data_IF_094222053924
#
_entry.id   IF_094222053924
#
_cell.length_a   1.000
_cell.length_b   1.000
_cell.length_c   1.000
_cell.angle_alpha   90.00
_cell.angle_beta   90.00
_cell.angle_gamma   90.00
#
_symmetry.space_group_name_H-M   'P 1'
#
loop_
_entity.id
_entity.type
_entity.pdbx_description
1 polymer ?
#
# COMPACT_ATOMS: atom_id res chain seq x y z
N UNK A 1 48.91 0.98 23.46
CA UNK A 1 48.76 0.94 22.02
C UNK A 1 47.39 0.90 22.00
N UNK A 2 46.20 1.67 21.76
CA UNK A 2 44.82 1.88 21.48
C UNK A 2 44.37 1.22 20.57
N UNK A 3 44.02 -0.46 20.77
CA UNK A 3 42.80 -1.00 19.41
C UNK A 3 42.20 0.06 19.33
N UNK A 4 42.36 0.83 17.61
CA UNK A 4 41.34 0.97 17.64
C UNK A 4 39.70 0.51 17.59
N UNK A 5 38.83 1.11 17.87
CA UNK A 5 37.22 0.93 17.68
C UNK A 5 37.13 0.62 16.17
N UNK A 6 36.51 -1.09 15.81
CA UNK A 6 36.10 -1.31 14.50
C UNK A 6 35.01 -0.60 14.39
N UNK A 7 34.85 0.58 14.31
CA UNK A 7 33.17 1.57 14.04
C UNK A 7 32.40 0.34 13.31
N UNK A 8 31.43 -0.34 13.96
CA UNK A 8 30.52 -0.81 12.87
C UNK A 8 29.45 0.43 12.61
N UNK A 9 29.80 0.30 11.43
CA UNK A 9 28.79 0.94 10.98
C UNK A 9 27.32 0.89 10.35
N UNK A 10 26.40 0.65 11.04
CA UNK A 10 25.06 0.05 11.22
C UNK A 10 24.14 0.17 10.01
N UNK A 11 24.53 1.15 9.21
CA UNK A 11 24.10 2.48 7.84
C UNK A 11 24.27 1.10 6.63
N UNK A 12 25.14 0.53 6.41
CA UNK A 12 25.98 -0.72 5.81
C UNK A 12 24.94 -1.78 5.71
N UNK A 13 23.90 -1.87 6.27
CA UNK A 13 23.08 -3.11 5.93
C UNK A 13 22.16 -2.67 6.99
N UNK A 14 21.45 -1.48 7.13
CA UNK A 14 20.41 -1.01 7.73
C UNK A 14 19.75 0.19 7.84
N UNK A 15 18.76 0.37 7.49
CA UNK A 15 18.28 1.52 7.06
C UNK A 15 16.93 1.43 7.51
N UNK A 16 16.45 2.37 8.81
CA UNK A 16 14.89 2.22 8.95
C UNK A 16 13.96 3.42 8.45
N UNK A 17 14.64 4.76 8.18
CA UNK A 17 14.33 5.45 7.79
C UNK A 17 12.82 5.35 6.35
N UNK A 18 13.41 4.30 5.47
CA UNK A 18 12.04 4.30 4.36
C UNK A 18 10.46 3.72 4.65
N UNK A 19 10.78 2.72 5.44
CA UNK A 19 10.08 1.72 6.27
C UNK A 19 9.10 2.73 6.83
N UNK A 20 9.92 3.82 8.08
CA UNK A 20 9.12 4.58 8.74
C UNK A 20 8.41 5.46 7.88
N UNK A 21 8.82 5.98 6.38
CA UNK A 21 8.06 7.05 6.01
C UNK A 21 6.67 6.07 5.35
N UNK A 22 7.40 4.97 4.59
CA UNK A 22 6.20 4.29 3.78
C UNK A 22 5.17 3.75 5.31
N UNK A 23 5.60 3.45 6.17
CA UNK A 23 4.33 3.12 7.52
C UNK A 23 3.35 4.19 7.60
N UNK A 24 4.00 5.36 8.02
CA UNK A 24 3.62 6.53 8.59
C UNK A 24 2.70 7.05 7.59
N UNK A 25 2.87 6.64 6.14
CA UNK A 25 2.11 7.73 5.18
C UNK A 25 0.99 6.92 5.13
N UNK A 26 0.72 5.63 5.05
CA UNK A 26 -0.38 4.29 4.95
C UNK A 26 -0.80 4.66 5.99
N UNK A 27 -0.54 5.00 7.32
CA UNK A 27 -1.29 5.27 8.49
C UNK A 27 -2.29 6.38 8.14
N UNK A 28 -1.29 7.44 7.74
CA UNK A 28 -1.96 9.03 7.47
C UNK A 28 -3.30 9.12 6.63
N UNK A 29 -3.32 8.39 5.36
CA UNK A 29 -3.72 7.51 4.08
C UNK A 29 -5.06 7.15 4.90
N UNK A 30 -4.96 6.25 6.11
CA UNK A 30 -6.10 5.66 6.26
C UNK A 30 -6.77 6.30 7.86
N UNK A 31 -6.13 7.21 8.42
CA UNK A 31 -6.88 8.13 9.47
C UNK A 31 -7.69 9.04 8.68
N UNK A 32 -7.06 9.26 7.35
CA UNK A 32 -7.33 10.67 6.46
C UNK A 32 -8.99 10.03 6.24
N UNK A 33 -8.96 8.68 5.50
CA UNK A 33 -10.07 8.04 5.26
C UNK A 33 -10.96 7.99 6.27
N UNK A 34 -10.53 7.67 7.44
CA UNK A 34 -11.28 7.54 8.93
C UNK A 34 -12.56 8.60 9.11
N UNK A 35 -11.30 9.93 9.40
CA UNK A 35 -11.74 11.44 9.75
C UNK A 35 -12.98 11.37 8.58
N UNK A 36 -12.67 11.61 6.69
CA UNK A 36 -13.72 11.82 6.06
C UNK A 36 -14.66 11.46 6.04
N UNK A 37 -14.93 10.41 6.34
CA UNK A 37 -16.19 9.38 6.06
C UNK A 37 -17.11 9.78 7.89
N UNK A 38 -16.32 10.19 8.65
CA UNK A 38 -16.99 10.69 10.06
C UNK A 38 -17.60 11.94 9.52
N UNK A 39 -16.92 13.26 9.10
CA UNK A 39 -17.19 14.34 8.94
C UNK A 39 -18.49 14.24 7.95
N UNK A 40 -18.48 13.67 6.84
CA UNK A 40 -19.28 13.84 5.56
C UNK A 40 -20.29 12.39 5.23
N UNK A 41 -20.20 11.64 5.82
CA UNK A 41 -20.56 10.05 5.79
C UNK A 41 -22.27 10.12 6.19
N UNK A 42 -22.85 10.68 7.49
CA UNK A 42 -24.12 10.97 7.88
C UNK A 42 -24.51 12.32 6.92
N UNK A 43 -24.50 12.82 6.85
CA UNK A 43 -24.17 14.50 6.33
C UNK A 43 -24.38 14.72 4.89
N UNK A 44 -23.71 14.33 4.14
CA UNK A 44 -23.87 14.11 2.93
C UNK A 44 -23.84 12.46 2.13
N UNK A 45 -23.72 11.41 2.88
CA UNK A 45 -23.19 10.33 2.12
C UNK A 45 -24.58 9.44 2.43
N UNK A 46 -25.51 10.02 2.47
CA UNK A 46 -26.89 9.26 2.57
C UNK A 46 -27.97 8.90 1.32
N UNK A 47 -27.71 10.04 0.10
CA UNK A 47 -28.40 10.23 -1.03
C UNK A 47 -27.36 10.30 -1.74
N UNK A 48 -27.57 9.68 -2.59
CA UNK A 48 -26.64 9.43 -3.83
C UNK A 48 -26.95 10.72 -5.48
N UNK A 49 -28.27 10.98 -5.06
CA UNK A 49 -29.25 12.07 -5.67
C UNK A 49 -28.68 13.52 -5.93
N UNK A 50 -28.10 13.67 -4.45
CA UNK A 50 -27.88 15.44 -4.27
C UNK A 50 -27.13 15.92 -5.09
N UNK A 51 -26.70 17.50 -5.08
CA UNK A 51 -25.30 17.83 -5.61
C UNK A 51 -24.37 17.80 -4.82
N UNK A 52 -24.61 17.74 -3.15
CA UNK A 52 -23.23 17.40 -2.38
C UNK A 52 -22.81 16.13 -2.52
N UNK A 53 -23.70 15.53 -2.86
CA UNK A 53 -22.91 13.93 -3.05
C UNK A 53 -21.70 13.67 -4.10
N UNK A 54 -22.21 14.47 -4.82
CA UNK A 54 -21.47 14.34 -6.71
C UNK A 54 -20.08 15.28 -5.83
N UNK A 55 -20.04 16.05 -5.37
CA UNK A 55 -18.89 17.33 -4.96
C UNK A 55 -18.53 16.55 -3.85
N UNK A 56 -18.73 15.73 -3.25
CA UNK A 56 -18.04 15.34 -1.94
C UNK A 56 -17.53 13.85 -2.23
N UNK A 57 -18.36 12.88 -2.35
CA UNK A 57 -18.18 11.68 -2.68
C UNK A 57 -18.21 11.05 -3.86
N UNK A 58 -18.21 11.62 -5.08
CA UNK A 58 -17.85 11.27 -6.20
C UNK A 58 -16.69 12.27 -6.88
N UNK A 59 -16.19 13.32 -5.99
CA UNK A 59 -15.21 14.39 -5.75
C UNK A 59 -14.22 13.36 -5.34
N UNK A 60 -14.01 12.47 -4.36
CA UNK A 60 -13.33 11.89 -3.50
C UNK A 60 -13.26 10.49 -4.08
N UNK A 61 -14.11 9.62 -5.04
CA UNK A 61 -13.63 8.90 -6.07
C UNK A 61 -13.28 9.49 -7.28
N UNK A 62 -13.08 10.63 -8.00
CA UNK A 62 -12.24 10.84 -9.13
C UNK A 62 -11.13 10.65 -8.29
N UNK A 63 -10.65 11.51 -7.23
CA UNK A 63 -9.68 11.41 -6.87
C UNK A 63 -9.18 10.41 -6.38
N UNK A 64 -9.59 9.39 -5.75
CA UNK A 64 -9.05 8.07 -5.72
C UNK A 64 -8.63 7.11 -6.24
N UNK A 65 -9.25 7.15 -7.93
CA UNK A 65 -9.06 6.62 -9.21
C UNK A 65 -7.40 7.19 -9.82
N UNK A 66 -7.75 8.25 -9.78
CA UNK A 66 -6.34 9.13 -10.13
C UNK A 66 -5.05 9.17 -9.43
N UNK A 67 -5.55 9.24 -8.07
CA UNK A 67 -4.09 8.79 -7.18
C UNK A 67 -3.83 7.63 -6.96
N UNK A 68 -4.54 6.98 -6.89
CA UNK A 68 -4.33 5.12 -6.63
C UNK A 68 -3.40 4.81 -8.73
N UNK A 69 -3.98 5.28 -9.59
CA UNK A 69 -3.37 5.13 -11.07
C UNK A 69 -2.27 5.38 -10.91
N UNK A 70 -2.01 6.80 -10.95
CA UNK A 70 -0.66 7.49 -10.47
C UNK A 70 0.35 7.37 -9.52
N UNK A 71 0.13 6.61 -8.54
CA UNK A 71 0.74 6.09 -7.60
C UNK A 71 1.37 4.32 -7.88
N UNK A 72 0.24 3.85 -8.74
CA UNK A 72 0.96 2.48 -8.97
C UNK A 72 1.88 2.95 -10.51
N UNK A 73 1.58 3.56 -11.32
CA UNK A 73 2.68 3.69 -12.53
C UNK A 73 3.95 4.41 -11.98
N UNK A 74 3.60 5.10 -10.98
CA UNK A 74 5.04 6.10 -10.92
C UNK A 74 5.76 4.37 -9.90
N UNK A 75 5.00 4.36 -8.46
CA UNK A 75 6.01 2.62 -7.94
C UNK A 75 6.23 2.10 -8.92
N UNK A 76 5.85 1.29 -9.42
CA UNK A 76 5.89 0.35 -10.30
C UNK A 76 7.31 0.84 -11.09
N UNK A 77 6.98 1.68 -11.98
CA UNK A 77 7.96 2.05 -12.81
C UNK A 77 8.90 2.62 -12.58
N UNK A 78 9.24 3.38 -11.00
CA UNK A 78 10.47 3.83 -10.55
C UNK A 78 11.45 2.04 -9.98
N UNK A 79 10.75 1.34 -9.13
CA UNK A 79 10.86 -0.02 -9.08
C UNK A 79 11.70 -0.50 -10.54
N UNK A 80 10.48 -0.73 -11.39
CA UNK A 80 11.29 -1.24 -12.92
C UNK A 80 12.76 -0.82 -13.47
N UNK A 81 12.89 0.79 -13.43
CA UNK A 81 13.94 1.33 -13.90
C UNK A 81 15.32 1.42 -13.13
N UNK A 82 14.95 1.58 -11.92
CA UNK A 82 15.73 1.23 -10.91
C UNK A 82 16.57 -0.04 -10.61
N UNK A 83 16.31 -1.35 -11.36
CA UNK A 83 15.96 -2.58 -11.14
C UNK A 83 17.69 -2.93 -11.19
N UNK A 84 18.14 -3.51 -10.34
CA UNK A 84 19.84 -4.13 -10.43
C UNK A 84 19.75 -5.26 -11.80
N UNK A 85 20.99 -5.08 -12.30
CA UNK A 85 20.88 -6.05 -13.49
C UNK A 85 22.13 -7.10 -13.52
N UNK A 86 23.02 -6.86 -12.37
CA UNK A 86 24.13 -7.58 -11.78
C UNK A 86 23.72 -8.72 -10.06
N UNK A 87 22.62 -8.98 -10.54
CA UNK A 87 22.11 -10.19 -9.03
C UNK A 87 23.22 -10.56 -8.75
N UNK A 88 24.02 -11.34 -9.54
CA UNK A 88 25.12 -12.58 -9.68
C UNK A 88 25.86 -12.45 -8.43
N UNK A 89 26.55 -11.32 -8.53
CA UNK A 89 27.74 -10.82 -7.66
C UNK A 89 27.42 -9.55 -6.86
N UNK A 90 26.30 -9.77 -5.59
CA UNK A 90 25.85 -9.31 -4.57
C UNK A 90 26.84 -8.99 -3.20
N UNK A 91 27.26 -7.82 -3.11
CA UNK A 91 27.97 -8.08 -1.52
C UNK A 91 26.78 -8.22 -0.69
N UNK A 92 27.37 -9.25 0.07
CA UNK A 92 25.95 -9.86 1.30
C UNK A 92 25.72 -8.58 2.12
N UNK A 93 26.35 -7.37 2.50
CA UNK A 93 25.87 -6.53 4.09
C UNK A 93 24.65 -5.83 2.97
N UNK A 94 25.09 -5.45 1.53
CA UNK A 94 24.05 -4.61 0.97
C UNK A 94 22.86 -5.51 0.24
N UNK A 95 22.73 -6.96 0.41
CA UNK A 95 21.72 -8.11 0.36
C UNK A 95 20.78 -7.98 1.43
N UNK A 96 21.15 -7.90 2.77
CA UNK A 96 21.01 -8.18 3.94
C UNK A 96 19.77 -6.87 4.30
N UNK A 97 20.93 -5.79 3.80
CA UNK A 97 19.82 -4.31 3.58
C UNK A 97 18.88 -4.27 2.59
N UNK A 98 19.05 -4.49 1.37
CA UNK A 98 17.83 -5.06 0.63
C UNK A 98 16.88 -6.15 1.30
N UNK A 99 16.82 -6.87 1.58
CA UNK A 99 16.06 -7.61 2.73
C UNK A 99 15.09 -7.09 3.77
N UNK A 100 15.83 -6.21 4.60
CA UNK A 100 15.53 -4.95 5.54
C UNK A 100 14.27 -4.07 4.43
N UNK A 101 14.81 -3.52 3.36
CA UNK A 101 13.47 -2.55 2.60
C UNK A 101 12.53 -3.66 1.72
N UNK A 102 13.34 -4.96 1.59
CA UNK A 102 11.77 -5.63 1.09
C UNK A 102 10.62 -5.98 2.35
N UNK A 103 11.22 -6.23 3.02
CA UNK A 103 10.29 -6.33 4.69
C UNK A 103 9.60 -4.94 4.72
N UNK A 104 10.54 -3.95 4.55
CA UNK A 104 9.49 -1.97 4.38
C UNK A 104 8.54 -2.44 3.71
N UNK A 105 8.41 -2.54 2.30
CA UNK A 105 7.35 -3.17 1.36
C UNK A 105 6.28 -4.30 1.46
N UNK A 106 6.55 -5.28 2.73
CA UNK A 106 5.66 -6.15 3.37
C UNK A 106 5.21 -5.68 4.31
N UNK A 107 5.86 -4.49 5.09
CA UNK A 107 5.08 -3.59 6.10
C UNK A 107 3.80 -3.23 5.51
N UNK A 108 4.20 -2.17 4.50
CA UNK A 108 2.92 -1.51 4.17
C UNK A 108 1.95 -2.28 3.50
N UNK A 109 2.28 -3.34 2.59
CA UNK A 109 1.15 -4.05 2.38
C UNK A 109 0.46 -4.98 3.32
N UNK A 110 0.90 -5.14 4.68
CA UNK A 110 0.43 -5.91 5.52
C UNK A 110 -0.86 -4.81 6.31
N UNK A 111 0.05 -3.66 6.51
CA UNK A 111 -0.93 -2.58 6.73
C UNK A 111 -2.29 -2.52 5.95
N UNK A 112 -1.58 -2.21 4.18
CA UNK A 112 -2.94 -1.95 3.21
C UNK A 112 -4.10 -3.20 3.44
N UNK A 113 -3.20 -4.42 3.54
CA UNK A 113 -4.80 -5.28 3.66
C UNK A 113 -5.29 -5.86 5.32
N UNK A 114 -4.84 -4.96 6.29
CA UNK A 114 -5.60 -4.21 7.13
C UNK A 114 -6.47 -3.76 6.79
N UNK A 115 -5.89 -2.45 6.31
CA UNK A 115 -7.38 -1.48 6.16
C UNK A 115 -8.27 -1.88 5.44
N UNK A 116 -8.02 -2.51 4.10
CA UNK A 116 -8.91 -2.94 2.88
C UNK A 116 -9.50 -4.05 3.44
N UNK A 117 -8.65 -4.86 3.83
CA UNK A 117 -9.30 -6.71 4.40
C UNK A 117 -10.25 -6.14 5.49
N UNK A 118 -10.21 -6.00 6.49
CA UNK A 118 -10.80 -5.76 7.95
C UNK A 118 -11.40 -4.33 8.18
N UNK A 119 -10.50 -3.31 8.08
CA UNK A 119 -11.60 -2.04 8.55
C UNK A 119 -12.30 -1.60 7.72
N UNK A 120 -12.11 -1.29 6.46
CA UNK A 120 -12.86 -0.81 5.33
C UNK A 120 -14.55 -1.81 5.30
N UNK A 121 -13.76 -2.56 5.15
CA UNK A 121 -15.04 -4.34 4.76
C UNK A 121 -16.05 -4.58 5.82
N UNK A 122 -15.47 -4.72 7.10
CA UNK A 122 -16.18 -4.21 8.12
C UNK A 122 -17.50 -3.47 8.44
N UNK A 123 -16.62 -2.09 7.93
CA UNK A 123 -16.90 -0.79 7.91
C UNK A 123 -18.04 -0.93 6.86
N UNK A 124 -18.20 -1.37 5.85
CA UNK A 124 -19.35 -1.11 4.84
C UNK A 124 -20.82 -2.02 5.29
N UNK A 125 -20.07 -3.44 6.13
CA UNK A 125 -21.09 -4.28 6.07
C UNK A 125 -22.20 -3.48 7.59
N UNK A 126 -21.06 -2.68 8.19
CA UNK A 126 -22.26 -1.89 9.19
C UNK A 126 -22.80 -0.65 8.46
N UNK A 127 -22.27 -0.45 7.75
CA UNK A 127 -23.27 1.04 6.41
C UNK A 127 -24.22 0.70 5.81
N UNK A 128 -24.36 -1.11 5.64
CA UNK A 128 -25.54 -1.81 4.79
C UNK A 128 -26.51 -1.68 5.78
N UNK A 129 -26.76 -1.81 7.23
CA UNK A 129 -27.15 -1.23 8.36
C UNK A 129 -27.71 -0.32 8.33
N UNK A 130 -27.43 0.67 7.82
CA UNK A 130 -27.66 1.93 8.13
C UNK A 130 -28.33 2.68 6.74
N UNK A 131 -28.46 1.90 5.77
CA UNK A 131 -28.42 2.56 4.60
C UNK A 131 -29.56 1.96 3.67
N UNK A 132 -30.61 2.10 2.67
CA UNK A 132 -31.16 1.33 1.73
C UNK A 132 -30.26 1.93 0.24
N UNK A 133 -29.63 1.14 -0.28
CA UNK A 133 -28.64 1.77 -1.35
C UNK A 133 -29.37 2.01 -2.64
N UNK A 134 -29.30 3.48 -3.12
CA UNK A 134 -29.23 4.15 -3.75
C UNK A 134 -28.56 3.86 -5.41
N UNK A 135 -27.37 3.36 -4.93
CA UNK A 135 -26.26 3.29 -5.86
C UNK A 135 -25.41 1.90 -5.53
N UNK A 136 -24.73 1.83 -6.33
CA UNK A 136 -23.23 0.90 -5.97
C UNK A 136 -21.93 1.77 -5.52
N UNK A 137 -22.10 3.34 -5.48
CA UNK A 137 -21.44 4.25 -5.45
C UNK A 137 -21.51 4.47 -3.91
N UNK A 138 -21.61 4.13 -2.69
CA UNK A 138 -21.89 4.38 -1.61
C UNK A 138 -21.02 5.20 -0.42
N UNK A 139 -21.13 6.19 0.23
CA UNK A 139 -20.01 6.62 1.24
C UNK A 139 -18.58 5.47 1.41
N UNK A 140 -19.09 4.36 1.95
CA UNK A 140 -18.58 3.47 2.12
C UNK A 140 -17.89 2.37 1.09
N UNK A 141 -18.35 2.25 0.25
CA UNK A 141 -17.80 1.54 -1.27
C UNK A 141 -16.48 2.30 -1.67
N UNK A 142 -16.83 3.67 -1.79
CA UNK A 142 -15.74 4.56 -2.89
C UNK A 142 -14.53 4.58 -1.52
N UNK A 143 -14.68 4.43 -0.03
CA UNK A 143 -13.19 4.31 0.23
C UNK A 143 -12.62 2.66 0.35
N UNK A 144 -13.50 1.63 0.56
CA UNK A 144 -13.27 -0.07 0.38
C UNK A 144 -12.65 -0.10 -0.92
N UNK A 145 -13.81 -0.16 -2.13
CA UNK A 145 -13.17 -0.65 -3.07
C UNK A 145 -12.21 0.09 -4.02
N UNK A 146 -12.57 1.24 -3.85
CA UNK A 146 -11.88 1.96 -4.81
C UNK A 146 -10.85 3.26 -4.02
N UNK A 147 -10.74 3.16 -2.85
CA UNK A 147 -9.55 3.63 -2.14
C UNK A 147 -8.65 2.64 -1.57
N UNK A 148 -8.85 1.71 -0.57
CA UNK A 148 -7.95 1.12 0.07
C UNK A 148 -7.73 -0.34 -0.37
N UNK A 149 -8.48 -0.79 -1.44
CA UNK A 149 -8.07 -2.20 -1.92
C UNK A 149 -7.04 -1.43 -3.01
N UNK A 150 -6.80 -0.71 -4.23
CA UNK A 150 -6.03 -0.19 -5.55
C UNK A 150 -5.03 -0.02 -4.81
N UNK A 151 -4.87 0.25 -3.36
CA UNK A 151 -3.53 1.24 -2.61
C UNK A 151 -2.62 -0.08 -1.96
N UNK A 152 -3.32 -1.25 -1.20
CA UNK A 152 -2.72 -2.53 -0.87
C UNK A 152 -2.28 -3.31 -2.30
N UNK A 153 -3.10 -3.55 -3.46
CA UNK A 153 -2.91 -4.20 -4.46
C UNK A 153 -1.38 -3.59 -5.17
N UNK A 154 -1.72 -2.29 -4.79
CA UNK A 154 -0.46 -1.77 -4.96
C UNK A 154 1.26 -1.73 -4.65
N UNK A 155 0.79 -1.90 -2.94
CA UNK A 155 1.99 -2.40 -2.09
C UNK A 155 2.42 -3.64 -2.74
N UNK A 156 1.60 -4.70 -2.39
CA UNK A 156 1.69 -6.20 -2.87
C UNK A 156 2.89 -6.33 -4.00
N UNK A 157 2.16 -5.54 -5.28
CA UNK A 157 2.92 -5.65 -6.80
C UNK A 157 4.25 -4.83 -6.77
N UNK A 158 4.16 -4.08 -5.76
CA UNK A 158 5.52 -3.34 -5.25
C UNK A 158 6.61 -4.26 -4.59
N UNK A 159 6.24 -5.02 -3.47
CA UNK A 159 6.57 -5.57 -2.71
C UNK A 159 7.32 -7.03 -3.68
N UNK A 160 6.13 -7.67 -4.58
CA UNK A 160 6.80 -8.40 -5.15
C UNK A 160 8.30 -8.26 -6.23
N UNK A 161 7.67 -7.01 -7.07
CA UNK A 161 8.65 -6.33 -8.00
C UNK A 161 10.03 -6.17 -7.51
N UNK A 162 9.75 -5.55 -6.52
CA UNK A 162 10.84 -5.17 -5.97
C UNK A 162 11.85 -6.74 -5.43
N UNK A 163 11.35 -7.38 -4.85
CA UNK A 163 12.23 -8.95 -4.32
C UNK A 163 12.68 -9.40 -5.77
N UNK A 164 12.10 -9.20 -7.27
CA UNK A 164 12.20 -9.82 -8.54
C UNK A 164 13.50 -9.41 -8.76
N UNK A 165 13.23 -8.00 -8.60
CA UNK A 165 14.62 -7.36 -9.34
C UNK A 165 15.84 -6.52 -8.30
N UNK A 166 15.62 -6.95 -6.95
CA UNK A 166 16.76 -6.75 -5.98
C UNK A 166 17.38 -7.48 -4.94
N UNK A 167 16.41 -8.89 -4.91
CA UNK A 167 17.02 -10.13 -4.27
C UNK A 167 17.25 -11.30 -4.84
N UNK A 168 18.93 -11.81 -4.87
CA UNK A 168 19.14 -13.21 -6.16
C UNK A 168 18.23 -14.19 -5.82
N UNK A 169 17.58 -14.30 -4.75
CA UNK A 169 16.60 -15.58 -4.49
C UNK A 169 16.04 -15.39 -5.34
N UNK A 170 14.75 -14.58 -4.67
CA UNK A 170 13.96 -14.06 -6.16
C UNK A 170 13.65 -13.72 -7.70
N UNK A 171 14.71 -13.49 -7.76
CA UNK A 171 15.11 -12.90 -9.12
C UNK A 171 15.54 -14.83 -9.98
N UNK A 172 16.01 -15.69 -8.84
CA UNK A 172 16.10 -17.03 -10.04
C UNK A 172 14.91 -17.46 -10.28
N UNK A 173 13.95 -17.38 -9.13
CA UNK A 173 12.50 -18.28 -9.68
C UNK A 173 11.15 -17.18 -9.17
N UNK A 174 9.84 -17.92 -10.02
CA UNK A 174 8.70 -16.56 -9.09
C UNK A 174 8.11 -17.97 -8.19
N UNK A 175 8.62 -16.93 -6.68
CA UNK A 175 8.09 -17.85 -5.47
C UNK A 175 6.63 -17.85 -5.96
N UNK A 176 5.86 -18.70 -5.25
CA UNK A 176 4.47 -19.41 -5.40
C UNK A 176 3.89 -18.74 -4.58
N UNK A 177 4.13 -18.72 -3.08
CA UNK A 177 3.50 -18.21 -2.13
C UNK A 177 3.21 -16.41 -1.99
N UNK A 178 4.61 -15.75 -2.61
CA UNK A 178 4.58 -14.41 -2.89
C UNK A 178 3.53 -14.04 -4.01
N UNK A 179 3.63 -14.95 -5.05
CA UNK A 179 2.67 -14.54 -5.87
C UNK A 179 1.18 -14.66 -5.80
N UNK A 180 1.07 -15.81 -5.00
CA UNK A 180 -0.46 -16.09 -4.05
C UNK A 180 -0.94 -15.13 -3.44
N UNK A 181 0.20 -14.48 -2.79
CA UNK A 181 -0.63 -13.46 -1.78
C UNK A 181 -0.29 -11.93 -2.40
N UNK A 182 0.07 -11.72 -3.35
CA UNK A 182 0.12 -10.48 -4.07
C UNK A 182 -1.25 -10.41 -5.45
N UNK A 183 -1.06 -11.88 -5.83
CA UNK A 183 -2.66 -11.53 -6.97
C UNK A 183 -3.87 -12.42 -6.32
N UNK A 184 -3.84 -13.15 -5.17
CA UNK A 184 -4.85 -13.40 -4.66
C UNK A 184 -6.11 -12.23 -4.42
N UNK A 185 -5.45 -11.47 -4.19
CA UNK A 185 -6.52 -9.91 -4.10
C UNK A 185 -7.55 -9.78 -5.41
N UNK A 186 -7.17 -9.97 -6.78
CA UNK A 186 -7.74 -9.88 -7.87
C UNK A 186 -8.90 -10.79 -7.74
N UNK A 187 -8.85 -12.12 -7.42
CA UNK A 187 -9.71 -12.92 -7.15
C UNK A 187 -10.90 -12.58 -5.61
#
# INVERSE_FOLDING_TARGET
MAASEKGYDISEWYDSKPVKIGWLAILGIGVFWVLYQRAFGYSHGLDSMTPEFDSVWMGLWRFNIIANALFFAVTIGWIWTTRDRNLANLDPKLELKRYFYWMGWLVCYIWGVYYAGSYTLEQDAAWHQVIIRDTSFTASHIVAFYGTFPLYITCGVASYLYAQTRLPLYNQATSFALVAAVVGPMF
#
